data_IF_916490751127
#
_entry.id   IF_916490751127
#
_cell.length_a   1.000
_cell.length_b   1.000
_cell.length_c   1.000
_cell.angle_alpha   90.00
_cell.angle_beta   90.00
_cell.angle_gamma   90.00
#
_symmetry.space_group_name_H-M   'P 1'
#
loop_
_entity.id
_entity.type
_entity.pdbx_description
1 polymer ?
#
# COMPACT_ATOMS: atom_id res chain seq x y z
N UNK A 1 -1.02 20.63 13.13
CA UNK A 1 0.40 19.72 13.09
C UNK A 1 -0.13 18.58 12.87
N UNK A 2 0.03 17.86 12.06
CA UNK A 2 -0.01 16.41 12.00
C UNK A 2 1.57 15.81 12.27
N UNK A 3 1.25 14.76 13.23
CA UNK A 3 2.12 14.01 13.29
C UNK A 3 2.67 13.00 11.83
N UNK A 4 4.08 13.39 11.36
CA UNK A 4 4.71 12.41 10.37
C UNK A 4 3.23 10.80 9.92
N UNK A 5 3.68 10.35 11.36
CA UNK A 5 3.17 8.91 11.94
C UNK A 5 1.44 9.07 11.26
N UNK A 6 0.74 9.87 11.17
CA UNK A 6 -0.66 10.35 10.74
C UNK A 6 -0.77 10.08 9.48
N UNK A 7 0.07 10.34 8.40
CA UNK A 7 0.24 10.18 6.92
C UNK A 7 0.22 8.61 6.54
N UNK A 8 1.52 8.56 7.32
CA UNK A 8 2.36 7.21 6.87
C UNK A 8 1.09 5.89 7.26
N UNK A 9 0.19 6.37 8.37
CA UNK A 9 -1.02 5.55 9.23
C UNK A 9 -2.22 5.41 8.12
N UNK A 10 -2.62 6.42 7.26
CA UNK A 10 -3.67 7.02 6.45
C UNK A 10 -3.13 6.15 5.55
N UNK A 11 -2.25 6.72 4.89
CA UNK A 11 -1.53 5.84 3.47
C UNK A 11 -1.56 4.12 3.66
N UNK A 12 -1.39 3.76 4.40
CA UNK A 12 -1.10 2.22 4.89
C UNK A 12 -3.00 1.48 5.25
N UNK A 13 -3.45 2.17 5.41
CA UNK A 13 -4.90 2.06 5.99
C UNK A 13 -5.37 2.25 4.47
N UNK A 14 -5.58 3.17 3.49
CA UNK A 14 -6.18 3.22 2.19
C UNK A 14 -5.32 2.16 1.33
N UNK A 15 -4.23 2.07 1.17
CA UNK A 15 -3.39 0.85 0.89
C UNK A 15 -3.84 -0.56 0.45
N UNK A 16 -4.00 -0.75 2.40
CA UNK A 16 -4.94 -2.26 2.72
C UNK A 16 -6.37 -2.17 2.41
N UNK A 17 -7.29 -1.02 2.36
CA UNK A 17 -8.68 -1.05 1.85
C UNK A 17 -8.79 -1.43 0.04
N UNK A 18 -7.83 -0.85 -0.68
CA UNK A 18 -8.02 -0.98 -2.25
C UNK A 18 -7.26 -1.91 -2.83
N UNK A 19 -6.47 -2.80 -1.22
CA UNK A 19 -5.98 -4.38 -1.52
C UNK A 19 -4.86 -3.78 -2.71
N UNK A 20 -4.09 -3.04 -2.65
CA UNK A 20 -3.14 -2.82 -3.24
C UNK A 20 -1.91 -3.28 -2.63
N UNK A 21 -1.69 -3.07 -1.16
CA UNK A 21 -0.79 -4.40 -0.37
C UNK A 21 -2.02 -5.37 0.22
N UNK A 22 -1.22 -6.66 0.07
CA UNK A 22 -1.93 -8.25 0.79
C UNK A 22 -0.91 -8.38 1.53
N UNK A 23 -1.32 -8.97 2.56
CA UNK A 23 -0.17 -9.32 4.17
C UNK A 23 -0.91 -11.20 4.03
N UNK A 24 -0.04 -11.81 3.81
CA UNK A 24 -0.16 -13.32 3.89
C UNK A 24 1.11 -13.79 4.36
N UNK A 25 1.26 -13.76 6.26
CA UNK A 25 2.46 -14.57 6.78
C UNK A 25 2.33 -15.82 6.87
N UNK A 26 1.26 -16.62 6.90
CA UNK A 26 0.81 -17.97 6.87
C UNK A 26 0.86 -18.84 5.36
N UNK A 27 0.65 -17.80 4.74
CA UNK A 27 0.79 -18.61 3.26
C UNK A 27 1.61 -17.55 1.66
N UNK A 28 2.79 -17.64 2.39
CA UNK A 28 3.45 -16.45 1.45
C UNK A 28 3.13 -16.79 -0.35
N UNK A 29 3.53 -15.46 -0.45
CA UNK A 29 3.89 -15.30 -2.14
C UNK A 29 5.11 -15.34 -2.79
N UNK A 30 5.05 -16.29 -3.60
CA UNK A 30 6.45 -16.37 -4.93
C UNK A 30 6.30 -15.17 -5.53
N UNK A 31 7.53 -14.21 -5.66
CA UNK A 31 8.07 -12.98 -6.17
C UNK A 31 8.36 -13.92 -7.73
N UNK A 32 8.49 -12.90 -8.68
CA UNK A 32 8.93 -13.41 -9.76
C UNK A 32 10.70 -13.87 -9.44
N UNK A 33 11.23 -13.23 -8.26
CA UNK A 33 13.01 -13.87 -8.28
C UNK A 33 12.48 -15.22 -7.27
N UNK A 34 11.73 -15.83 -7.47
CA UNK A 34 11.41 -17.05 -6.69
C UNK A 34 11.12 -16.98 -5.24
N UNK A 35 11.55 -15.39 -4.45
CA UNK A 35 11.85 -15.12 -3.20
C UNK A 35 10.42 -15.52 -2.81
N UNK A 36 10.15 -15.93 -1.47
CA UNK A 36 8.76 -16.21 -0.50
C UNK A 36 8.83 -14.84 0.23
N UNK A 37 7.72 -14.37 -0.29
CA UNK A 37 7.72 -12.68 1.18
C UNK A 37 5.79 -12.78 1.62
N UNK A 38 6.27 -12.65 3.07
CA UNK A 38 4.86 -12.62 3.40
C UNK A 38 3.60 -11.40 2.69
N UNK A 39 4.31 -10.53 1.95
CA UNK A 39 3.30 -9.15 2.01
C UNK A 39 3.82 -9.02 0.30
N UNK A 40 2.88 -8.94 -0.09
CA UNK A 40 2.32 -7.43 -1.65
C UNK A 40 2.27 -6.92 -1.98
N UNK A 41 2.86 -6.20 -2.48
CA UNK A 41 2.70 -4.84 -3.28
C UNK A 41 2.39 -4.46 -4.42
N UNK A 42 1.70 -3.69 -4.85
CA UNK A 42 0.81 -2.85 -6.57
C UNK A 42 0.24 -1.66 -6.05
N UNK A 43 1.17 -0.69 -6.19
CA UNK A 43 0.62 0.73 -5.62
C UNK A 43 0.18 1.12 -7.71
N UNK A 44 0.33 0.64 -8.85
CA UNK A 44 -0.22 0.66 -9.92
C UNK A 44 -2.06 0.85 -9.42
N UNK A 45 -2.29 -0.02 -8.41
CA UNK A 45 -3.67 -0.17 -7.87
C UNK A 45 -4.83 1.40 -7.73
N UNK A 46 -3.71 1.83 -7.25
CA UNK A 46 -4.01 3.25 -6.69
C UNK A 46 -4.11 4.56 -8.02
N UNK A 47 -4.29 3.93 -9.19
CA UNK A 47 -4.35 4.55 -10.41
C UNK A 47 -5.76 4.64 -10.35
N UNK A 48 -6.29 3.70 -10.36
CA UNK A 48 -7.55 3.54 -10.37
C UNK A 48 -8.75 3.63 -9.41
N UNK A 49 -8.08 4.70 -8.13
CA UNK A 49 -8.58 5.03 -6.98
C UNK A 49 -8.53 6.72 -6.84
N UNK A 50 -8.79 7.56 -7.59
CA UNK A 50 -9.05 8.75 -7.38
C UNK A 50 -8.81 9.51 -6.40
N UNK A 51 -9.47 9.28 -5.33
CA UNK A 51 -9.58 9.85 -3.94
C UNK A 51 -7.94 9.12 -3.44
N UNK A 52 -8.05 8.10 -3.49
CA UNK A 52 -6.39 7.67 -2.50
C UNK A 52 -5.30 8.12 -3.49
N UNK A 53 -5.27 8.54 -4.82
CA UNK A 53 -4.13 8.78 -5.51
C UNK A 53 -4.22 10.43 -5.11
N UNK A 54 -4.87 10.83 -5.31
CA UNK A 54 -5.21 12.49 -5.02
C UNK A 54 -4.38 12.46 -3.62
N UNK A 55 -4.83 11.74 -2.28
CA UNK A 55 -4.07 11.96 -1.38
C UNK A 55 -2.95 11.77 -1.12
N UNK A 56 -2.39 10.49 -2.22
CA UNK A 56 -1.05 10.51 -1.74
C UNK A 56 -0.12 11.21 -2.52
N UNK A 57 -0.70 12.02 -3.86
CA UNK A 57 0.32 12.98 -4.44
C UNK A 57 -0.13 13.81 -3.31
N UNK A 58 -1.00 14.35 -2.98
CA UNK A 58 -1.09 16.18 -2.17
C UNK A 58 0.09 16.01 -0.47
N UNK A 59 0.13 14.56 -0.47
CA UNK A 59 0.88 14.04 1.14
C UNK A 59 2.04 13.97 1.29
N UNK A 60 2.75 13.67 0.11
CA UNK A 60 4.19 12.99 -0.33
C UNK A 60 5.55 13.94 -1.23
N UNK A 61 4.85 15.24 -1.71
CA UNK A 61 4.98 16.27 -2.25
C UNK A 61 5.66 17.06 -1.47
#
# INVERSE_FOLDING_TARGET
MYNKSDIELKVAEFLLQIKAIKLQPNNPFTWASGWKSPIYCDNRVTLSHPSVRTYIRQKLT
#
